data_IF_217912827045
#
_entry.id   IF_217912827045
#
_cell.length_a   1.000
_cell.length_b   1.000
_cell.length_c   1.000
_cell.angle_alpha   90.00
_cell.angle_beta   90.00
_cell.angle_gamma   90.00
#
_symmetry.space_group_name_H-M   'P 1'
#
loop_
_entity.id
_entity.type
_entity.pdbx_description
1 polymer ?
#
# COMPACT_ATOMS: atom_id res chain seq x y z
N UNK A 1 -16.75 -2.50 -18.26
CA UNK A 1 -16.64 -2.99 -17.05
C UNK A 1 -15.83 -2.46 -15.81
N UNK A 2 -15.80 -1.83 -14.84
CA UNK A 2 -14.91 -1.42 -14.17
C UNK A 2 -14.42 -2.47 -13.17
N UNK A 3 -13.25 -3.00 -13.53
CA UNK A 3 -12.37 -4.23 -12.96
C UNK A 3 -11.94 -4.33 -11.46
N UNK A 4 -12.62 -5.13 -10.61
CA UNK A 4 -12.54 -5.10 -9.61
C UNK A 4 -10.53 -5.02 -9.23
N UNK A 5 -10.23 -4.23 -7.82
CA UNK A 5 -9.24 -4.58 -7.66
C UNK A 5 -9.12 -5.77 -6.08
N UNK A 6 -7.74 -6.65 -6.41
CA UNK A 6 -7.65 -7.41 -5.02
C UNK A 6 -6.29 -7.09 -4.27
N UNK A 7 -6.43 -6.54 -3.54
CA UNK A 7 -5.19 -6.21 -2.23
C UNK A 7 -3.82 -7.30 -2.60
N UNK A 8 -4.06 -9.08 -2.91
CA UNK A 8 -2.75 -9.78 -3.09
C UNK A 8 -2.32 -9.74 -4.66
N UNK A 9 -3.01 -8.76 -5.88
CA UNK A 9 -2.83 -8.19 -6.79
C UNK A 9 -1.68 -7.10 -6.49
N UNK A 10 -1.90 -6.10 -5.88
CA UNK A 10 -1.47 -4.93 -5.52
C UNK A 10 0.04 -5.52 -4.65
N UNK A 11 -0.18 -6.41 -3.68
CA UNK A 11 1.20 -6.90 -2.94
C UNK A 11 2.42 -7.34 -3.51
N UNK A 12 1.45 -8.38 -4.65
CA UNK A 12 2.77 -9.36 -5.25
C UNK A 12 3.35 -8.44 -6.62
N UNK A 13 2.60 -7.41 -6.92
CA UNK A 13 3.52 -6.11 -7.68
C UNK A 13 4.44 -5.38 -6.75
N UNK A 14 3.97 -5.00 -5.69
CA UNK A 14 4.84 -4.99 -5.05
C UNK A 14 6.26 -5.29 -4.44
N UNK A 15 6.02 -6.98 -4.52
CA UNK A 15 7.25 -7.98 -3.94
C UNK A 15 7.81 -8.12 -5.37
N UNK A 16 7.07 -8.13 -6.49
CA UNK A 16 7.96 -8.47 -7.68
C UNK A 16 9.03 -7.09 -8.05
N UNK A 17 8.16 -5.48 -8.06
CA UNK A 17 9.49 -4.83 -7.42
C UNK A 17 10.21 -4.22 -6.88
N UNK A 18 10.62 -5.44 -5.76
CA UNK A 18 11.16 -5.89 -4.56
C UNK A 18 11.50 -4.86 -3.52
N UNK A 19 10.42 -4.81 -2.89
CA UNK A 19 9.57 -3.98 -2.25
C UNK A 19 9.65 -4.79 -0.82
N UNK A 20 9.86 -5.11 0.62
CA UNK A 20 9.85 -5.72 1.53
C UNK A 20 8.17 -5.85 2.05
N UNK A 21 7.83 -6.95 2.29
CA UNK A 21 6.56 -7.17 2.46
C UNK A 21 6.50 -7.28 4.45
N UNK A 22 6.08 -6.48 5.04
CA UNK A 22 5.85 -6.41 6.59
C UNK A 22 5.00 -7.15 6.91
N UNK A 23 6.00 -8.16 7.64
CA UNK A 23 5.81 -9.47 8.46
C UNK A 23 5.15 -8.93 10.08
N UNK A 24 4.34 -10.13 10.91
CA UNK A 24 4.28 -9.86 11.95
C UNK A 24 4.80 -11.17 12.50
N UNK A 25 5.91 -11.12 13.38
CA UNK A 25 6.48 -11.61 13.79
C UNK A 25 7.14 -11.08 15.11
N UNK A 26 7.28 -12.34 16.24
CA UNK A 26 7.26 -12.13 17.77
C UNK A 26 6.64 -11.06 18.42
N UNK A 27 5.38 -10.11 17.98
CA UNK A 27 4.72 -9.27 18.32
C UNK A 27 4.80 -8.20 17.93
N UNK A 28 5.82 -7.80 16.67
CA UNK A 28 6.14 -6.77 16.16
C UNK A 28 6.15 -6.97 15.04
N UNK A 29 5.80 -5.58 13.75
CA UNK A 29 5.73 -5.55 12.49
C UNK A 29 7.32 -5.79 11.95
N UNK A 30 7.79 -6.31 11.19
CA UNK A 30 9.10 -5.86 10.49
C UNK A 30 8.97 -4.57 9.73
N UNK A 31 9.88 -3.90 9.54
CA UNK A 31 9.79 -3.32 8.45
C UNK A 31 9.24 -3.21 7.06
N UNK A 32 8.50 -2.71 6.44
CA UNK A 32 7.93 -2.99 5.01
C UNK A 32 7.01 -2.52 4.81
N UNK A 33 6.22 -2.54 3.52
CA UNK A 33 4.68 -2.26 3.02
C UNK A 33 3.89 -2.96 3.61
N UNK A 34 2.58 -3.23 3.77
CA UNK A 34 1.06 -3.88 4.05
C UNK A 34 0.15 -3.44 3.43
N UNK A 35 -0.50 -4.42 2.96
CA UNK A 35 -1.58 -4.34 2.07
C UNK A 35 -3.07 -4.40 2.66
N UNK A 36 -4.22 -3.77 2.85
CA UNK A 36 -5.17 -3.90 2.95
C UNK A 36 -6.70 -3.61 2.45
N UNK A 37 -7.63 -4.73 1.98
CA UNK A 37 -8.45 -4.66 0.85
C UNK A 37 -9.14 -3.78 1.91
N UNK A 38 -10.21 -2.77 1.14
CA UNK A 38 -10.78 -1.76 1.57
C UNK A 38 -12.05 -1.51 0.85
N UNK A 39 -12.29 -2.38 -0.03
CA UNK A 39 -13.82 -2.26 -0.97
C UNK A 39 -13.63 -3.09 -1.88
N UNK A 40 -14.66 -3.47 -3.19
CA UNK A 40 -14.39 -4.05 -4.22
C UNK A 40 -13.16 -3.41 -5.17
N UNK A 41 -13.18 -2.38 -5.07
CA UNK A 41 -12.00 -1.39 -5.81
C UNK A 41 -11.38 -0.92 -5.48
N UNK A 42 -11.19 -0.83 -3.62
CA UNK A 42 -10.22 -0.35 -2.94
C UNK A 42 -9.61 -0.28 -2.23
N UNK A 43 -7.70 -0.58 -2.38
CA UNK A 43 -6.74 -1.03 -1.60
C UNK A 43 -6.21 -0.12 -0.73
N UNK A 44 -5.81 -0.61 0.32
CA UNK A 44 -4.95 0.62 0.90
C UNK A 44 -3.88 0.17 1.38
N UNK A 45 -2.39 0.87 1.18
CA UNK A 45 -1.25 0.48 1.30
C UNK A 45 -0.46 1.30 2.50
N UNK A 46 -0.04 0.51 3.43
CA UNK A 46 0.75 0.95 4.60
C UNK A 46 2.03 0.69 4.56
N UNK A 47 3.16 1.75 5.27
CA UNK A 47 4.67 0.96 5.71
C UNK A 47 4.88 1.04 7.01
N UNK A 48 5.14 0.35 7.73
CA UNK A 48 5.20 -0.31 9.10
C UNK A 48 7.04 0.00 8.64
N UNK A 49 7.46 0.81 10.28
CA UNK A 49 8.63 0.79 9.84
C UNK A 49 9.08 2.15 9.92
N UNK A 50 10.60 2.96 9.96
CA UNK A 50 11.00 3.89 9.91
C UNK A 50 10.81 4.65 8.13
N UNK A 51 10.84 5.84 8.31
CA UNK A 51 11.38 6.64 7.01
C UNK A 51 9.29 6.60 5.99
N UNK A 52 8.35 6.25 6.92
CA UNK A 52 7.08 5.88 6.65
C UNK A 52 6.84 7.10 5.37
N UNK A 53 6.90 8.36 5.37
CA UNK A 53 6.94 9.30 4.39
C UNK A 53 7.49 9.33 3.15
N UNK A 54 8.93 8.72 3.04
CA UNK A 54 9.80 8.00 1.59
C UNK A 54 8.60 7.45 1.18
N UNK A 55 9.11 6.18 2.09
CA UNK A 55 8.91 4.82 1.46
C UNK A 55 7.11 5.11 0.92
N UNK A 56 6.41 5.82 1.37
CA UNK A 56 5.03 5.74 0.43
C UNK A 56 5.37 6.69 -0.51
N UNK A 57 6.20 7.42 -0.81
CA UNK A 57 6.25 8.21 -1.61
C UNK A 57 7.01 7.44 -2.56
N UNK A 58 7.80 6.81 -2.39
CA UNK A 58 8.33 5.66 -4.01
C UNK A 58 6.90 4.52 -4.23
N UNK A 59 6.74 3.68 -3.06
CA UNK A 59 5.24 3.32 -3.42
C UNK A 59 4.35 3.90 -4.17
N UNK A 60 3.96 4.85 -3.93
CA UNK A 60 3.42 6.01 -5.10
C UNK A 60 3.53 5.67 -6.40
N UNK A 61 4.94 6.24 -6.45
CA UNK A 61 5.86 6.21 -8.13
C UNK A 61 5.52 4.26 -8.54
N UNK A 62 5.95 3.88 -8.16
CA UNK A 62 6.01 2.23 -8.56
C UNK A 62 4.53 2.07 -9.40
N UNK A 63 3.09 2.37 -7.83
CA UNK A 63 2.16 2.02 -8.10
C UNK A 63 1.18 3.01 -9.40
N UNK A 64 1.91 3.96 -8.96
CA UNK A 64 1.06 5.11 -10.53
C UNK A 64 2.05 4.72 -11.54
N UNK A 65 3.16 4.24 -12.31
CA UNK A 65 3.80 3.41 -13.26
C UNK A 65 3.03 2.24 -13.80
N UNK A 66 2.64 1.69 -12.80
CA UNK A 66 1.70 0.27 -12.98
C UNK A 66 0.34 1.06 -13.33
N UNK A 67 0.21 2.02 -13.27
CA UNK A 67 -1.50 2.54 -13.83
C UNK A 67 -2.42 2.31 -12.86
N UNK A 68 -1.83 2.50 -11.71
CA UNK A 68 -2.86 2.60 -10.78
C UNK A 68 -3.08 4.25 -10.51
N UNK A 69 -4.36 4.12 -10.36
CA UNK A 69 -4.54 5.63 -9.22
C UNK A 69 -4.20 5.84 -8.12
N UNK A 70 -3.58 6.79 -7.38
CA UNK A 70 -3.34 6.50 -6.03
C UNK A 70 -2.88 8.19 -5.37
N UNK A 71 -4.06 7.74 -3.93
CA UNK A 71 -3.80 9.21 -3.47
C UNK A 71 -3.64 8.98 -1.83
N UNK A 72 -2.36 9.55 -1.63
CA UNK A 72 -1.79 9.41 0.04
C UNK A 72 -3.18 9.99 0.96
N UNK A 73 -3.29 9.35 1.63
CA UNK A 73 -4.17 9.92 2.92
C UNK A 73 -3.90 9.97 4.51
N UNK A 74 -4.46 10.16 5.40
CA UNK A 74 -4.19 10.17 6.65
C UNK A 74 -5.60 10.15 7.20
N UNK A 75 -5.30 8.46 7.92
CA UNK A 75 -6.80 7.85 9.11
C UNK A 75 -7.08 9.20 9.53
N UNK A 76 -7.90 9.44 9.59
CA UNK A 76 -8.72 10.27 11.23
C UNK A 76 -8.24 10.23 12.26
N UNK A 77 -8.58 11.56 12.78
CA UNK A 77 -7.95 11.89 14.21
C UNK A 77 -6.31 11.78 14.32
N UNK A 78 -5.53 12.05 12.84
CA UNK A 78 -3.92 12.22 12.72
C UNK A 78 -3.96 10.87 12.81
N UNK A 79 -4.65 9.86 12.57
CA UNK A 79 -4.33 8.19 12.47
C UNK A 79 -3.01 7.99 11.08
N UNK A 80 -2.32 6.86 10.99
CA UNK A 80 -1.58 6.17 10.25
C UNK A 80 -1.47 6.65 8.79
N UNK A 81 -0.36 6.83 8.46
CA UNK A 81 -0.84 7.49 7.08
C UNK A 81 -1.02 6.18 5.80
N UNK A 82 -1.65 6.22 4.64
CA UNK A 82 -1.49 5.39 3.22
C UNK A 82 -2.01 5.83 2.26
N UNK A 83 -1.70 4.77 1.44
CA UNK A 83 -2.50 4.90 0.10
C UNK A 83 -3.60 4.38 -0.22
N UNK A 84 -4.27 4.91 -0.79
CA UNK A 84 -5.34 5.06 -1.62
C UNK A 84 -5.49 4.13 -2.60
N UNK A 85 -5.61 3.31 -3.06
CA UNK A 85 -5.20 2.49 -4.52
C UNK A 85 -6.78 2.20 -4.93
N UNK A 86 -6.89 2.85 -6.16
CA UNK A 86 -7.78 2.69 -6.99
C UNK A 86 -7.32 1.97 -8.74
N UNK A 87 -8.16 1.50 -9.05
CA UNK A 87 -8.41 1.47 -10.97
C UNK A 87 -9.17 2.19 -11.66
N UNK A 88 -8.81 2.91 -12.65
CA UNK A 88 -10.26 4.21 -13.72
C UNK A 88 -10.49 3.19 -14.42
#
# INVERSE_FOLDING_TARGET
>A
MPRRIKAASVERLLIDQGHPFSEFEAGEWDPGFRVAQAGPRHVHVFYDGPGEADQLEALTAELRAAGYHVVPTQQDRGGRRRLEVTRS
#
